data_IF_380913332326
#
_entry.id   IF_380913332326
#
_cell.length_a   1.000
_cell.length_b   1.000
_cell.length_c   1.000
_cell.angle_alpha   90.00
_cell.angle_beta   90.00
_cell.angle_gamma   90.00
#
_symmetry.space_group_name_H-M   'P 1'
#
loop_
_entity.id
_entity.type
_entity.pdbx_description
1 polymer ?
#
# COMPACT_ATOMS: atom_id res chain seq x y z
N UNK A 1 -12.90 1.44 -9.60
CA UNK A 1 -13.53 2.18 -8.40
C UNK A 1 -11.78 2.51 -8.25
N UNK A 2 -11.79 3.14 -6.74
CA UNK A 2 -10.58 3.15 -6.50
C UNK A 2 -10.19 2.86 -5.18
N UNK A 3 -9.29 2.68 -4.24
CA UNK A 3 -8.77 2.12 -2.84
C UNK A 3 -7.60 2.37 -2.40
N UNK A 4 -7.45 2.23 -1.48
CA UNK A 4 -6.23 2.17 -0.11
C UNK A 4 -5.51 3.97 -0.04
N UNK A 5 -6.76 4.85 -0.19
CA UNK A 5 -6.22 6.46 -0.51
C UNK A 5 -5.69 6.44 1.36
N UNK A 6 -4.39 7.01 1.25
CA UNK A 6 -3.98 7.90 2.66
C UNK A 6 -2.64 9.15 2.26
N UNK A 7 -3.05 9.91 3.14
CA UNK A 7 -2.47 11.52 2.66
C UNK A 7 -1.33 11.23 3.34
N UNK A 8 0.04 11.87 2.43
CA UNK A 8 0.77 12.00 3.33
C UNK A 8 1.01 13.34 3.81
N UNK A 9 1.49 13.00 5.60
CA UNK A 9 1.22 13.80 6.46
C UNK A 9 1.67 15.35 6.30
N UNK A 10 2.60 15.87 5.10
CA UNK A 10 2.85 17.29 5.16
C UNK A 10 2.93 17.39 3.91
N UNK A 11 2.64 19.30 3.03
CA UNK A 11 2.94 19.05 1.75
C UNK A 11 4.03 18.95 1.05
N UNK A 12 3.91 18.50 -0.28
CA UNK A 12 5.11 18.00 -0.90
C UNK A 12 4.79 18.65 -2.31
N UNK A 13 5.92 18.78 -3.07
CA UNK A 13 5.50 19.12 -4.38
C UNK A 13 5.76 17.63 -5.24
N UNK A 14 4.65 18.02 -5.89
CA UNK A 14 4.25 17.38 -7.78
C UNK A 14 5.51 17.19 -8.38
N UNK A 15 5.46 16.23 -9.22
CA UNK A 15 6.25 16.08 -10.46
C UNK A 15 6.21 16.86 -10.99
N UNK A 16 5.38 17.29 -11.63
CA UNK A 16 5.24 19.05 -11.98
C UNK A 16 5.66 20.49 -11.29
N UNK A 17 5.95 20.21 -9.98
CA UNK A 17 6.49 21.06 -9.12
C UNK A 17 5.95 22.34 -8.43
N UNK A 18 5.03 21.54 -8.65
CA UNK A 18 3.36 22.56 -7.71
C UNK A 18 3.66 22.05 -6.32
N UNK A 19 3.19 22.78 -5.15
CA UNK A 19 2.72 22.97 -4.22
C UNK A 19 1.10 21.94 -3.88
N UNK A 20 1.22 20.65 -3.38
CA UNK A 20 0.45 19.48 -3.40
C UNK A 20 0.19 18.95 -2.06
N UNK A 21 -1.00 18.61 -1.40
CA UNK A 21 -1.45 17.40 -0.65
C UNK A 21 -1.01 15.67 -1.96
N UNK A 22 -0.08 15.06 -1.18
CA UNK A 22 -0.17 14.22 -1.58
C UNK A 22 -1.12 12.99 -1.09
N UNK A 23 -1.53 12.08 -1.85
CA UNK A 23 -1.98 10.88 -1.11
C UNK A 23 -1.47 9.66 -1.90
N UNK A 24 -1.25 8.47 -1.75
CA UNK A 24 -1.69 7.25 -1.57
C UNK A 24 -2.99 7.37 -2.33
N UNK A 25 -3.26 5.87 -3.26
CA UNK A 25 -4.50 5.43 -4.14
C UNK A 25 -3.95 3.89 -4.58
N UNK A 26 -4.79 3.56 -4.67
CA UNK A 26 -4.52 2.45 -5.66
C UNK A 26 -5.72 2.15 -7.00
N UNK A 27 -5.83 2.55 -8.23
CA UNK A 27 -7.06 2.34 -9.14
C UNK A 27 -7.37 0.81 -9.42
N UNK A 28 -8.28 0.44 -9.57
CA UNK A 28 -8.64 -0.95 -9.42
C UNK A 28 -8.96 -1.45 -10.76
N UNK A 29 -8.74 -2.51 -10.93
CA UNK A 29 -8.65 -3.06 -12.28
C UNK A 29 -10.36 -3.84 -12.53
N UNK A 30 -11.22 -3.47 -13.92
CA UNK A 30 -12.19 -3.59 -13.54
C UNK A 30 -12.35 -5.38 -14.53
N UNK A 31 -12.63 -6.28 -13.61
CA UNK A 31 -12.66 -7.77 -13.72
C UNK A 31 -13.84 -8.39 -13.43
N UNK A 32 -14.55 -9.43 -14.25
CA UNK A 32 -15.53 -10.00 -14.49
C UNK A 32 -15.26 -10.78 -13.06
N UNK A 33 -15.90 -10.59 -11.84
CA UNK A 33 -15.87 -11.37 -10.87
C UNK A 33 -16.77 -12.67 -10.77
N UNK A 34 -17.27 -13.53 -12.31
CA UNK A 34 -17.78 -14.60 -11.41
C UNK A 34 -17.07 -15.54 -10.94
N UNK A 35 -15.50 -16.00 -11.24
CA UNK A 35 -15.14 -16.49 -10.37
C UNK A 35 -14.29 -15.80 -9.99
N UNK A 36 -13.43 -16.07 -8.62
CA UNK A 36 -11.98 -15.66 -8.23
C UNK A 36 -11.23 -16.25 -9.15
N UNK A 37 -11.26 -17.56 -9.13
CA UNK A 37 -10.19 -18.09 -9.42
C UNK A 37 -9.68 -17.74 -11.23
N UNK A 38 -10.79 -17.59 -11.88
CA UNK A 38 -10.40 -16.77 -13.36
C UNK A 38 -9.89 -15.28 -12.88
N UNK A 39 -10.27 -14.71 -12.17
CA UNK A 39 -9.78 -12.84 -12.19
C UNK A 39 -8.48 -13.69 -11.95
N UNK A 40 -7.93 -14.55 -11.06
CA UNK A 40 -6.43 -14.76 -10.44
C UNK A 40 -5.61 -14.58 -11.65
N UNK A 41 -6.18 -15.88 -12.59
CA UNK A 41 -5.28 -16.03 -13.86
C UNK A 41 -5.40 -15.08 -14.71
N UNK A 42 -6.27 -14.04 -14.59
CA UNK A 42 -6.33 -12.74 -15.59
C UNK A 42 -5.08 -12.07 -15.25
N UNK A 43 -5.76 -11.85 -13.88
CA UNK A 43 -4.25 -10.64 -13.25
C UNK A 43 -2.76 -11.11 -13.61
N UNK A 44 -2.73 -13.00 -13.08
CA UNK A 44 -1.29 -13.18 -13.83
C UNK A 44 -0.58 -13.86 -14.76
N UNK A 45 -1.72 -13.37 -15.60
CA UNK A 45 -1.24 -12.82 -17.47
C UNK A 45 -0.46 -11.57 -17.32
N UNK A 46 -1.61 -10.93 -16.42
CA UNK A 46 -0.48 -9.30 -17.14
C UNK A 46 0.46 -9.20 -16.77
N UNK A 47 1.48 -8.41 -17.10
CA UNK A 47 2.78 -7.65 -16.76
C UNK A 47 2.31 -7.23 -15.34
N UNK A 48 3.46 -7.36 -14.56
CA UNK A 48 3.57 -6.67 -13.12
C UNK A 48 3.08 -5.10 -13.05
N UNK A 49 3.77 -4.36 -14.13
CA UNK A 49 3.68 -2.65 -14.48
C UNK A 49 2.08 -2.91 -14.83
N UNK A 50 1.17 -3.74 -15.36
CA UNK A 50 -0.39 -3.53 -15.94
C UNK A 50 -1.09 -4.18 -14.06
N UNK A 51 -0.93 -5.14 -13.63
CA UNK A 51 -1.40 -5.18 -12.24
C UNK A 51 -2.14 -4.25 -11.46
N UNK A 52 -2.88 -4.54 -10.57
CA UNK A 52 -3.37 -3.59 -9.30
C UNK A 52 -1.86 -2.77 -8.75
N UNK A 53 -2.05 -1.84 -8.87
CA UNK A 53 -0.43 -1.49 -7.86
C UNK A 53 -0.77 0.08 -7.66
N UNK A 54 0.17 -0.01 -6.50
CA UNK A 54 0.26 1.85 -5.43
C UNK A 54 0.30 2.90 -6.26
N UNK A 55 -0.11 4.26 -6.36
CA UNK A 55 -0.45 5.68 -7.14
C UNK A 55 -0.01 6.62 -6.27
N UNK A 56 0.62 7.53 -6.59
CA UNK A 56 -0.12 8.55 -5.38
C UNK A 56 -0.61 9.94 -6.59
N UNK A 57 -1.38 9.97 -6.03
CA UNK A 57 -2.37 11.49 -6.39
C UNK A 57 -1.82 12.62 -5.98
N UNK A 58 -1.88 13.77 -6.34
CA UNK A 58 -1.65 15.15 -5.93
C UNK A 58 -2.79 16.58 -6.32
N UNK A 59 -3.11 17.34 -4.95
CA UNK A 59 -4.19 18.03 -4.91
C UNK A 59 -3.55 19.45 -4.65
N UNK A 60 -3.74 19.97 -5.41
CA UNK A 60 -3.33 21.05 -5.21
C UNK A 60 -3.51 22.23 -4.56
N UNK A 61 -2.79 22.66 -3.60
CA UNK A 61 -2.60 22.98 -2.00
C UNK A 61 -3.17 23.98 -1.64
N UNK A 62 -3.01 24.98 -3.07
CA UNK A 62 -3.41 26.80 -2.88
C UNK A 62 -4.95 26.45 -3.35
N UNK A 63 -5.29 25.81 -4.14
CA UNK A 63 -7.36 25.13 -4.05
C UNK A 63 -7.85 24.94 -3.25
N UNK A 64 -7.05 23.80 -2.27
CA UNK A 64 -7.39 23.68 -1.02
C UNK A 64 -7.44 24.75 -0.03
N UNK A 65 -6.67 25.32 0.22
CA UNK A 65 -6.37 26.49 0.93
C UNK A 65 -7.35 27.75 0.51
N UNK A 66 -7.88 27.45 -0.52
CA UNK A 66 -9.05 28.67 -0.73
C UNK A 66 -10.47 27.98 -0.88
N UNK A 67 -10.99 26.48 -0.99
CA UNK A 67 -11.86 25.53 -0.86
C UNK A 67 -11.64 24.32 -0.54
N UNK A 68 -12.09 23.88 0.88
CA UNK A 68 -11.85 22.68 1.18
C UNK A 68 -12.26 21.46 0.50
N UNK A 69 -13.19 21.56 -0.31
CA UNK A 69 -13.83 20.69 -0.99
C UNK A 69 -12.84 20.10 -2.12
N UNK A 70 -11.91 20.92 -2.90
CA UNK A 70 -10.81 20.94 -3.42
C UNK A 70 -9.98 19.44 -3.07
N UNK A 71 -10.06 19.35 -1.58
CA UNK A 71 -9.26 18.09 -1.39
C UNK A 71 -9.73 16.73 -2.00
N UNK A 72 -10.81 16.94 -2.82
CA UNK A 72 -11.72 15.44 -3.31
C UNK A 72 -11.08 15.72 -5.18
N UNK A 73 -10.62 16.53 -5.28
CA UNK A 73 -9.78 17.11 -6.95
C UNK A 73 -8.17 16.49 -7.17
N UNK A 74 -8.08 15.23 -7.45
CA UNK A 74 -6.52 14.81 -7.96
C UNK A 74 -6.79 15.20 -9.05
N UNK A 75 -5.46 16.33 -9.65
CA UNK A 75 -5.17 16.78 -10.57
C UNK A 75 -4.14 16.47 -11.53
N UNK A 76 -2.98 15.27 -10.44
CA UNK A 76 -1.92 14.62 -11.17
C UNK A 76 -1.72 13.33 -10.26
N UNK A 77 -1.70 12.28 -11.31
CA UNK A 77 -1.53 10.86 -10.71
C UNK A 77 -0.28 10.45 -11.09
N UNK A 78 0.63 9.87 -10.40
CA UNK A 78 1.91 8.84 -11.14
C UNK A 78 1.65 7.62 -10.22
N UNK A 79 1.43 6.33 -10.65
CA UNK A 79 1.42 4.97 -10.45
C UNK A 79 3.61 5.10 -9.80
N UNK A 80 3.52 4.50 -8.52
CA UNK A 80 4.26 3.72 -8.30
C UNK A 80 5.35 2.62 -8.81
N UNK A 81 6.57 3.70 -9.14
CA UNK A 81 7.60 2.21 -9.52
C UNK A 81 8.23 1.30 -8.79
N UNK A 82 7.37 0.37 -8.13
CA UNK A 82 8.42 -0.78 -7.09
C UNK A 82 9.29 -1.31 -7.68
N UNK A 83 10.55 -1.31 -6.95
CA UNK A 83 11.83 -2.55 -7.11
C UNK A 83 10.73 -3.49 -7.06
N UNK A 84 12.28 -4.49 -7.96
CA UNK A 84 11.28 -5.90 -8.31
C UNK A 84 11.44 -6.98 -6.39
N UNK A 85 10.64 -7.44 -6.02
CA UNK A 85 11.08 -8.41 -5.00
C UNK A 85 10.08 -9.61 -4.98
N UNK A 86 10.07 -10.55 -4.80
CA UNK A 86 9.12 -12.15 -4.40
C UNK A 86 7.89 -12.13 -3.82
N UNK A 87 7.09 -10.53 -3.58
CA UNK A 87 5.92 -10.63 -2.96
C UNK A 87 5.22 -9.56 -3.33
N UNK A 88 3.73 -9.81 -2.36
CA UNK A 88 2.79 -8.31 -3.47
C UNK A 88 3.16 -8.78 -5.20
N UNK A 89 2.92 -9.79 -5.87
CA UNK A 89 2.91 -10.30 -7.00
C UNK A 89 1.63 -10.20 -8.02
N UNK A 90 0.38 -10.30 -6.85
CA UNK A 90 -1.02 -10.33 -7.30
C UNK A 90 -1.47 -8.86 -7.64
N UNK A 91 -1.24 -7.97 -6.13
CA UNK A 91 -1.15 -6.62 -6.44
C UNK A 91 -0.45 -6.13 -5.10
N UNK A 92 -0.15 -4.82 -4.97
CA UNK A 92 0.16 -3.94 -3.81
C UNK A 92 -0.55 -2.61 -4.01
N UNK A 93 -1.02 -2.40 -2.24
CA UNK A 93 -1.32 -1.16 -2.32
C UNK A 93 -0.97 -0.62 -0.52
N UNK A 94 -1.60 0.85 -0.53
CA UNK A 94 -1.00 1.83 0.20
C UNK A 94 -1.76 0.85 1.78
N UNK A 95 -1.19 1.09 2.54
CA UNK A 95 -1.92 0.88 4.30
C UNK A 95 -1.85 2.18 5.11
N UNK A 96 -0.89 2.03 6.12
CA UNK A 96 -0.69 3.65 6.79
C UNK A 96 -0.36 4.71 6.19
N UNK A 97 -0.62 5.46 6.68
CA UNK A 97 -0.13 6.75 6.06
C UNK A 97 1.55 6.90 6.18
N UNK A 98 2.21 7.88 5.43
CA UNK A 98 3.32 7.66 5.80
C UNK A 98 4.08 8.34 7.03
N UNK A 99 5.42 7.82 7.21
CA UNK A 99 5.96 8.55 8.24
C UNK A 99 7.51 9.51 7.92
N UNK A 100 7.67 10.57 8.18
CA UNK A 100 9.03 10.92 7.70
C UNK A 100 10.13 10.21 8.77
N UNK A 101 11.01 10.03 7.67
CA UNK A 101 12.08 9.83 8.55
C UNK A 101 13.67 10.80 8.04
N UNK A 102 14.93 10.47 8.43
CA UNK A 102 15.97 10.91 7.75
C UNK A 102 16.24 10.36 6.56
N UNK A 103 16.05 9.10 6.26
CA UNK A 103 16.45 8.20 4.72
C UNK A 103 15.45 8.88 3.96
N UNK A 104 13.80 9.20 3.88
CA UNK A 104 12.91 9.16 3.31
C UNK A 104 11.06 9.13 4.11
N UNK A 105 10.34 9.31 2.90
CA UNK A 105 8.96 8.63 3.85
C UNK A 105 8.94 7.16 3.82
N UNK A 106 9.05 6.95 4.81
CA UNK A 106 8.45 5.20 5.48
C UNK A 106 7.49 4.85 5.19
N UNK A 107 6.65 3.90 4.25
CA UNK A 107 5.55 3.78 4.37
C UNK A 107 5.28 2.13 4.23
N UNK A 108 4.26 1.81 5.28
CA UNK A 108 4.37 0.03 5.51
C UNK A 108 2.97 -0.09 4.67
N UNK A 109 3.22 -0.57 3.75
CA UNK A 109 2.81 -1.09 2.08
C UNK A 109 1.99 -2.75 2.25
N UNK A 110 1.08 -2.71 1.57
CA UNK A 110 0.42 -4.07 1.61
C UNK A 110 0.73 -4.87 0.45
N UNK A 111 0.79 -6.07 0.47
CA UNK A 111 1.13 -7.20 -0.66
C UNK A 111 0.40 -8.19 -0.59
N UNK A 112 -0.18 -9.04 -1.96
CA UNK A 112 -1.10 -9.57 -1.92
C UNK A 112 -0.10 -10.67 -2.98
N UNK A 113 -0.71 -11.74 -2.54
CA UNK A 113 -0.13 -12.89 -3.36
C UNK A 113 -1.27 -14.29 -3.29
N UNK A 114 -1.02 -15.54 -4.13
CA UNK A 114 -1.59 -16.58 -3.88
C UNK A 114 -0.98 -17.32 -2.39
N UNK A 115 -1.80 -17.78 -1.97
CA UNK A 115 -1.30 -18.93 -0.78
C UNK A 115 -1.40 -20.10 -1.49
N UNK A 116 0.07 -21.04 -2.12
CA UNK A 116 0.48 -22.06 -2.04
C UNK A 116 -1.18 -22.87 -3.54
N UNK A 117 -0.35 -22.32 -4.55
CA UNK A 117 -0.88 -22.86 -5.82
C UNK A 117 -1.84 -24.31 -5.95
N UNK A 118 -0.74 -25.03 -5.32
CA UNK A 118 -1.01 -26.37 -4.64
C UNK A 118 -2.16 -26.85 -3.97
N UNK A 119 -2.65 -26.02 -3.04
CA UNK A 119 -3.49 -26.71 -2.16
C UNK A 119 -4.37 -26.04 -1.89
N UNK A 120 -4.65 -24.75 -2.18
CA UNK A 120 -4.95 -23.90 -1.63
C UNK A 120 -5.69 -22.91 -3.14
N UNK A 121 -6.16 -23.43 -4.09
CA UNK A 121 -6.29 -22.94 -5.29
C UNK A 121 -7.18 -21.65 -5.32
N UNK A 122 -6.43 -20.34 -5.28
CA UNK A 122 -7.71 -19.35 -5.53
C UNK A 122 -7.26 -18.17 -3.55
N UNK A 123 -6.78 -19.21 -3.23
CA UNK A 123 -6.75 -18.38 -1.79
C UNK A 123 -5.54 -17.10 -1.61
N UNK A 124 -6.06 -16.38 -1.17
CA UNK A 124 -5.27 -15.25 -1.10
C UNK A 124 -4.58 -14.59 0.41
N UNK A 125 -3.39 -14.43 0.17
CA UNK A 125 -2.87 -13.75 1.47
C UNK A 125 -1.99 -12.46 1.54
N UNK A 126 -2.43 -11.86 2.84
CA UNK A 126 -2.25 -10.67 2.26
C UNK A 126 -1.10 -10.09 3.31
N UNK A 127 -0.25 -9.72 3.09
CA UNK A 127 1.31 -9.28 3.93
C UNK A 127 1.65 -8.12 3.73
N UNK A 128 2.65 -7.12 5.17
CA UNK A 128 3.13 -6.19 4.76
C UNK A 128 4.68 -6.17 4.87
N UNK A 129 4.59 -5.01 4.36
CA UNK A 129 6.22 -4.77 3.97
C UNK A 129 6.51 -3.15 4.30
N UNK A 130 7.53 -2.63 3.60
CA UNK A 130 7.80 -1.03 3.86
C UNK A 130 8.65 -0.48 2.31
N UNK A 131 8.53 0.58 1.81
CA UNK A 131 9.10 0.98 0.68
C UNK A 131 9.52 2.78 1.71
N UNK A 132 10.63 2.95 0.82
CA UNK A 132 11.07 4.07 1.22
C UNK A 132 11.24 5.09 -0.06
N UNK A 133 10.32 6.40 0.08
CA UNK A 133 10.39 7.45 -0.81
C UNK A 133 11.56 8.15 -0.18
N UNK A 134 11.85 8.79 -1.85
CA UNK A 134 12.92 10.22 -1.33
C UNK A 134 11.79 11.49 -1.43
N UNK A 135 12.37 11.87 0.09
CA UNK A 135 11.71 13.03 0.89
C UNK A 135 11.82 14.06 -0.27
N UNK A 136 11.78 14.60 -1.30
CA UNK A 136 11.69 15.46 -1.74
C UNK A 136 10.80 15.12 -3.58
N UNK A 137 11.05 14.02 -3.68
CA UNK A 137 10.53 13.23 -5.00
C UNK A 137 9.92 12.07 -4.56
N UNK A 138 8.66 12.15 -4.45
CA UNK A 138 7.76 10.70 -3.99
C UNK A 138 7.53 9.95 -5.41
N UNK A 139 7.59 10.11 -6.44
CA UNK A 139 7.90 9.35 -7.22
C UNK A 139 9.64 8.42 -7.94
N UNK A 140 10.13 8.47 -6.83
CA UNK A 140 10.85 7.77 -6.55
C UNK A 140 11.34 6.90 -5.61
N UNK A 141 11.57 5.63 -5.92
CA UNK A 141 11.47 4.80 -4.48
C UNK A 141 13.01 4.34 -4.51
N UNK A 142 13.56 4.75 -3.39
CA UNK A 142 14.73 4.37 -2.19
C UNK A 142 15.31 3.19 -2.02
N UNK A 143 14.45 2.68 -1.59
CA UNK A 143 14.26 0.57 -0.68
C UNK A 143 12.71 0.55 -1.10
N UNK A 144 12.64 -0.62 -1.25
CA UNK A 144 11.48 -1.65 -0.96
C UNK A 144 12.22 -3.25 -0.22
N UNK A 145 11.31 -3.43 0.73
CA UNK A 145 11.87 -4.73 1.44
C UNK A 145 11.68 -6.19 0.74
N UNK A 146 12.80 -6.54 0.72
CA UNK A 146 12.82 -8.18 -0.59
C UNK A 146 11.98 -8.64 -0.21
N UNK A 147 10.95 -8.73 1.28
CA UNK A 147 10.51 -9.98 1.73
C UNK A 147 9.56 -9.05 2.46
N UNK A 148 7.94 -10.04 2.74
CA UNK A 148 7.20 -8.75 3.14
C UNK A 148 8.14 -8.91 5.21
N UNK A 149 8.05 -8.50 5.90
CA UNK A 149 8.05 -8.08 7.09
C UNK A 149 6.54 -8.78 8.55
N UNK A 150 5.55 -8.36 7.74
CA UNK A 150 4.66 -8.91 8.35
C UNK A 150 3.64 -10.48 7.77
N UNK A 151 3.53 -11.38 7.90
CA UNK A 151 2.96 -11.99 7.38
C UNK A 151 2.02 -12.83 8.17
N UNK A 152 0.46 -13.28 7.68
CA UNK A 152 -0.28 -14.08 8.45
C UNK A 152 0.58 -15.53 9.04
N UNK A 153 0.34 -15.52 10.76
CA UNK A 153 0.81 -16.37 11.20
C UNK A 153 -0.12 -16.78 12.32
N UNK A 154 -0.84 -15.67 13.37
CA UNK A 154 -1.25 -16.39 14.44
C UNK A 154 -2.35 -16.40 14.02
N UNK A 155 -3.34 -16.83 14.74
CA UNK A 155 -4.39 -17.34 14.87
C UNK A 155 -5.25 -16.20 14.03
N UNK A 156 -5.41 -15.12 14.87
CA UNK A 156 -6.35 -13.55 14.82
C UNK A 156 -6.08 -13.66 13.10
N UNK A 157 -4.71 -13.79 12.34
CA UNK A 157 -4.53 -13.04 11.21
C UNK A 157 -4.61 -14.11 10.39
N UNK A 158 -4.82 -15.83 10.20
CA UNK A 158 -4.82 -16.65 9.58
C UNK A 158 -6.52 -17.24 9.38
N UNK A 159 -7.11 -17.01 10.55
CA UNK A 159 -8.85 -17.01 10.35
C UNK A 159 -9.70 -16.00 10.97
N UNK A 160 -10.67 -15.53 10.24
CA UNK A 160 -11.57 -14.52 10.06
C UNK A 160 -12.73 -14.67 9.43
N UNK A 161 -12.94 -13.47 8.68
CA UNK A 161 -14.02 -12.74 7.56
C UNK A 161 -13.29 -13.01 6.07
N UNK A 162 -12.04 -12.27 6.03
CA UNK A 162 -11.20 -12.85 5.46
C UNK A 162 -9.93 -13.55 5.90
N UNK A 163 -9.57 -15.02 5.73
CA UNK A 163 -8.02 -15.44 6.20
C UNK A 163 -6.88 -14.96 5.66
N UNK A 164 -5.81 -15.16 6.35
CA UNK A 164 -4.28 -15.21 5.76
C UNK A 164 -4.38 -13.58 5.95
N UNK A 165 -4.62 -12.53 6.27
CA UNK A 165 -4.48 -11.30 6.36
C UNK A 165 -3.93 -10.54 7.29
N UNK A 166 -3.16 -9.74 7.32
CA UNK A 166 -2.58 -8.61 7.76
C UNK A 166 -2.44 -7.39 6.33
N UNK A 167 -3.52 -6.24 7.10
CA UNK A 167 -3.80 -5.37 6.73
C UNK A 167 -3.40 -4.24 7.42
N UNK A 168 -1.87 -3.46 6.80
CA UNK A 168 -1.36 -2.69 8.05
C UNK A 168 -2.11 -1.35 7.63
N UNK A 169 -2.63 -0.69 9.00
CA UNK A 169 -3.41 0.39 8.96
C UNK A 169 -3.57 1.68 9.97
N UNK A 170 -2.07 1.66 10.97
CA UNK A 170 -1.78 2.45 11.38
C UNK A 170 -0.22 2.65 11.66
N UNK A 171 0.45 3.27 12.04
CA UNK A 171 1.73 3.47 12.36
C UNK A 171 2.23 4.56 13.27
N UNK A 172 3.22 4.30 14.59
CA UNK A 172 3.46 4.95 15.27
C UNK A 172 4.78 4.94 16.10
N UNK A 173 5.58 6.53 15.63
CA UNK A 173 6.99 5.85 16.07
C UNK A 173 7.39 6.41 17.80
N UNK A 174 7.89 4.81 17.86
CA UNK A 174 8.63 4.67 19.32
C UNK A 174 10.08 5.05 19.50
N UNK A 175 11.12 5.23 18.60
CA UNK A 175 11.95 5.78 18.42
C UNK A 175 12.85 5.90 17.20
N UNK A 176 14.00 6.11 16.91
CA UNK A 176 14.57 6.96 15.72
C UNK A 176 14.14 5.69 14.14
N UNK A 177 14.31 4.50 14.49
CA UNK A 177 14.41 3.41 13.78
C UNK A 177 13.21 2.36 14.06
N UNK A 178 12.20 2.70 14.92
CA UNK A 178 11.31 1.94 16.31
C UNK A 178 10.06 2.16 15.69
N UNK A 179 8.96 1.58 15.14
CA UNK A 179 7.88 1.69 15.05
C UNK A 179 7.10 0.25 15.80
N UNK A 180 6.03 1.37 16.13
CA UNK A 180 4.64 0.31 16.42
C UNK A 180 3.40 0.74 14.79
N UNK A 181 3.42 -0.98 14.23
CA UNK A 181 2.65 -1.02 13.22
C UNK A 181 1.20 -1.56 13.92
N UNK A 182 -0.17 -1.06 13.35
CA UNK A 182 -1.42 -1.38 13.57
C UNK A 182 -2.09 -1.93 12.41
N UNK A 183 -2.55 -3.01 13.00
CA UNK A 183 -3.10 -3.53 11.36
C UNK A 183 -4.15 -4.61 11.22
N UNK A 184 -5.16 -4.63 10.84
CA UNK A 184 -6.40 -5.54 10.57
C UNK A 184 -5.31 -6.91 10.58
N UNK A 185 -6.24 -8.04 11.01
CA UNK A 185 -6.42 -9.39 11.27
C UNK A 185 -7.37 -9.96 10.64
N UNK A 186 -7.17 -10.60 9.80
CA UNK A 186 -8.70 -11.46 8.63
C UNK A 186 -9.66 -10.50 8.64
N UNK A 187 -9.68 -9.42 8.63
CA UNK A 187 -10.79 -9.02 8.90
C UNK A 187 -11.72 -9.28 9.74
N UNK A 188 -10.97 -9.21 11.02
CA UNK A 188 -11.81 -9.82 12.51
C UNK A 188 -11.48 -9.03 13.76
N UNK A 189 -10.00 -9.27 13.92
CA UNK A 189 -9.20 -8.49 14.96
C UNK A 189 -8.56 -7.53 14.42
N UNK A 190 -7.87 -6.90 15.36
CA UNK A 190 -6.89 -5.81 15.71
C UNK A 190 -5.33 -6.38 15.95
N UNK A 191 -4.28 -6.39 15.07
CA UNK A 191 -3.33 -6.48 16.09
C UNK A 191 -2.00 -5.11 16.07
N UNK A 192 -1.40 -5.66 16.65
CA UNK A 192 0.09 -4.74 16.77
C UNK A 192 1.06 -5.64 16.92
N UNK A 193 1.81 -4.88 16.03
CA UNK A 193 3.35 -5.39 15.87
C UNK A 193 4.77 -4.47 15.73
N UNK A 194 5.89 -5.14 16.07
CA UNK A 194 6.82 -3.64 16.24
C UNK A 194 7.95 -4.36 14.96
N UNK A 195 7.98 -2.77 14.53
CA UNK A 195 8.68 -2.86 13.34
C UNK A 195 10.14 -2.38 13.95
N UNK A 196 11.38 -2.61 13.82
CA UNK A 196 12.92 -1.80 14.02
C UNK A 196 13.29 -2.34 12.48
N UNK A 197 14.14 -0.96 12.25
CA UNK A 197 15.07 -0.94 11.01
C UNK A 197 16.53 -0.48 10.74
#
# INVERSE_FOLDING_TARGET
>A
ADKDAAFFPEPVRSPSGAEALALYHRPTLQLSMSDPSEALNEIESLPLAQREGVAIGYVELAAVRKDLEAICTVVETHRVKLPPAEWGLIKTGAGAPPVRTEDGWLSVIHGVDELDHRRHHGMLRYSAGIIVHDLNRLDRILYRSPQPLFVPEVRGEVRGTTSHVVFPTGVDRRGELEFDVYYGMADYEVGRGRLTL
#
